data_IF_263685716182
#
_entry.id   IF_263685716182
#
_cell.length_a   1.000
_cell.length_b   1.000
_cell.length_c   1.000
_cell.angle_alpha   90.00
_cell.angle_beta   90.00
_cell.angle_gamma   90.00
#
_symmetry.space_group_name_H-M   'P 1'
#
loop_
_entity.id
_entity.type
_entity.pdbx_description
1 polymer ?
#
# COMPACT_ATOMS: atom_id res chain seq x y z
N UNK A 1 4.78 -4.21 24.34
CA UNK A 1 4.66 -5.42 23.77
C UNK A 1 5.53 -4.74 22.38
N UNK A 2 5.93 -5.39 21.37
CA UNK A 2 6.03 -4.82 19.70
C UNK A 2 5.27 -5.50 18.77
N UNK A 3 4.86 -4.54 18.01
CA UNK A 3 3.39 -5.44 17.01
C UNK A 3 4.65 -6.12 16.24
N UNK A 4 4.44 -7.24 15.76
CA UNK A 4 5.16 -7.98 14.24
C UNK A 4 4.86 -6.92 13.96
N UNK A 5 6.01 -6.63 12.59
CA UNK A 5 5.99 -6.02 11.58
C UNK A 5 5.53 -6.92 10.59
N UNK A 6 4.51 -6.86 9.92
CA UNK A 6 3.86 -7.84 9.13
C UNK A 6 3.76 -7.69 7.77
N UNK A 7 4.54 -8.36 6.94
CA UNK A 7 4.85 -8.40 5.64
C UNK A 7 3.66 -8.62 4.56
N UNK A 8 3.43 -8.09 3.66
CA UNK A 8 2.71 -8.86 2.83
C UNK A 8 3.21 -8.64 1.60
N UNK A 9 3.07 -9.77 0.54
CA UNK A 9 3.47 -9.96 -0.52
C UNK A 9 2.51 -9.45 -1.52
N UNK A 10 3.03 -9.82 -2.96
CA UNK A 10 2.11 -8.68 -4.42
C UNK A 10 0.60 -9.25 -4.81
N UNK A 11 0.70 -10.78 -4.39
CA UNK A 11 -0.52 -11.37 -4.50
C UNK A 11 -1.24 -10.68 -3.08
N UNK A 12 -0.74 -10.66 -2.09
CA UNK A 12 -1.93 -10.17 -0.65
C UNK A 12 -2.11 -8.66 -0.84
N UNK A 13 -1.19 -7.88 -1.63
CA UNK A 13 -1.71 -6.70 -1.66
C UNK A 13 -2.20 -6.14 -2.72
N UNK A 14 -2.01 -6.85 -3.84
CA UNK A 14 -2.76 -6.62 -4.97
C UNK A 14 -4.24 -6.65 -4.85
N UNK A 15 -4.93 -7.87 -3.45
CA UNK A 15 -6.06 -8.27 -3.22
C UNK A 15 -6.48 -7.18 -2.11
N UNK A 16 -5.66 -6.77 -1.75
CA UNK A 16 -6.20 -5.61 -0.57
C UNK A 16 -6.37 -4.09 -0.94
N UNK A 17 -5.84 -3.52 -1.79
CA UNK A 17 -5.87 -2.04 -2.26
C UNK A 17 -6.28 -2.93 -3.78
N UNK A 18 -6.74 -3.97 -4.37
CA UNK A 18 -7.56 -3.62 -5.68
C UNK A 18 -7.18 -3.06 -7.09
N UNK A 19 -5.84 -2.74 -6.83
CA UNK A 19 -4.38 -2.51 -8.04
C UNK A 19 -3.95 -3.46 -8.64
N UNK A 20 -3.81 -3.75 -9.95
CA UNK A 20 -3.03 -4.03 -10.97
C UNK A 20 -1.70 -4.32 -10.37
N UNK A 21 -0.45 -5.23 -10.66
CA UNK A 21 1.00 -4.96 -10.14
C UNK A 21 1.47 -3.84 -11.12
N UNK A 22 1.03 -3.55 -12.14
CA UNK A 22 1.44 -2.40 -12.79
C UNK A 22 1.26 -0.99 -12.31
N UNK A 23 -0.15 -0.83 -11.95
CA UNK A 23 -0.60 0.12 -11.29
C UNK A 23 0.49 0.83 -10.18
N UNK A 24 0.29 -0.50 -9.12
CA UNK A 24 0.91 -0.42 -8.02
C UNK A 24 2.38 0.25 -8.34
N UNK A 25 3.32 -0.35 -9.40
CA UNK A 25 4.37 0.00 -9.82
C UNK A 25 4.49 0.99 -10.36
N UNK A 26 3.88 1.64 -10.49
CA UNK A 26 3.29 3.01 -11.00
C UNK A 26 3.23 4.01 -10.08
N UNK A 27 2.46 3.75 -9.08
CA UNK A 27 2.14 4.74 -7.91
C UNK A 27 3.64 4.99 -7.28
N UNK A 28 4.41 3.96 -7.09
CA UNK A 28 6.07 3.43 -6.53
C UNK A 28 6.48 4.56 -6.79
N UNK A 29 6.76 4.64 -8.26
CA UNK A 29 7.53 5.15 -9.42
C UNK A 29 7.36 6.91 -9.36
N UNK A 30 5.92 7.06 -8.94
CA UNK A 30 5.39 8.25 -8.49
C UNK A 30 5.46 8.98 -7.06
N UNK A 31 5.90 8.40 -6.49
CA UNK A 31 6.66 8.28 -4.74
C UNK A 31 4.52 8.11 -4.10
N UNK A 32 3.99 7.88 -4.83
CA UNK A 32 2.65 8.12 -4.13
C UNK A 32 2.05 6.80 -3.75
N UNK A 33 3.02 5.87 -3.20
CA UNK A 33 2.60 4.53 -3.05
C UNK A 33 3.75 4.14 -1.62
N UNK A 34 3.54 3.19 -0.89
CA UNK A 34 4.70 2.73 -0.01
C UNK A 34 5.78 2.23 -0.33
N UNK A 35 7.23 2.24 -0.40
CA UNK A 35 8.09 1.34 -1.48
C UNK A 35 7.82 0.34 -0.93
N UNK A 36 8.70 -0.73 -1.82
CA UNK A 36 8.71 -2.01 -1.82
C UNK A 36 9.44 -2.77 -0.48
N UNK A 37 9.96 -3.17 -0.31
CA UNK A 37 11.02 -3.72 -0.03
C UNK A 37 11.19 -4.72 -0.29
N UNK A 38 12.74 -5.43 -0.64
CA UNK A 38 13.77 -5.94 -0.92
C UNK A 38 14.34 -7.19 -0.70
N UNK A 39 13.43 -8.08 -0.32
CA UNK A 39 13.59 -9.34 0.12
C UNK A 39 14.57 -10.01 0.20
N UNK A 40 14.61 -10.24 -1.07
CA UNK A 40 16.19 -11.10 -1.90
C UNK A 40 15.74 -11.00 -3.77
N UNK A 41 16.38 -12.11 -4.54
CA UNK A 41 16.74 -11.59 -5.62
C UNK A 41 15.01 -11.90 -6.29
N UNK A 42 14.20 -12.34 -5.36
CA UNK A 42 12.78 -12.08 -6.41
C UNK A 42 11.95 -12.31 -5.97
N UNK A 43 11.96 -11.45 -3.96
CA UNK A 43 10.98 -11.48 -3.49
C UNK A 43 10.67 -10.05 -3.02
N UNK A 44 9.41 -9.50 -3.23
CA UNK A 44 9.52 -7.91 -2.91
C UNK A 44 8.23 -8.15 -1.48
N UNK A 45 8.04 -7.44 -1.09
CA UNK A 45 6.98 -7.11 0.37
C UNK A 45 7.07 -5.80 0.33
N UNK A 46 5.73 -5.24 1.06
CA UNK A 46 5.59 -4.21 1.83
C UNK A 46 5.09 -4.91 3.11
N UNK A 47 5.52 -3.38 4.10
CA UNK A 47 4.72 -3.25 5.58
C UNK A 47 3.31 -2.72 5.47
N UNK A 48 2.30 -4.15 5.97
CA UNK A 48 1.36 -3.89 6.15
C UNK A 48 1.14 -2.38 6.53
N UNK A 49 1.39 -2.45 7.86
CA UNK A 49 1.07 -0.98 8.58
C UNK A 49 1.03 0.21 7.50
N UNK A 50 2.11 0.07 6.50
CA UNK A 50 1.98 1.46 5.68
C UNK A 50 1.26 1.65 4.74
N UNK A 51 0.65 0.35 4.33
CA UNK A 51 -0.32 0.03 3.19
C UNK A 51 -1.56 0.52 4.24
N UNK A 52 -2.04 0.01 5.16
CA UNK A 52 -3.08 0.43 5.71
C UNK A 52 -3.22 2.16 6.24
N UNK A 53 -1.94 2.59 6.51
CA UNK A 53 -1.99 3.97 6.58
C UNK A 53 -1.77 4.72 5.21
N UNK A 54 -1.81 4.36 4.12
CA UNK A 54 -1.79 4.54 2.63
C UNK A 54 -3.63 4.56 2.55
N UNK A 55 -3.97 3.56 2.50
CA UNK A 55 -5.31 3.62 2.26
C UNK A 55 -6.18 4.04 3.47
N UNK A 56 -6.15 4.29 4.29
CA UNK A 56 -6.76 5.00 5.58
C UNK A 56 -6.53 7.09 4.83
N UNK A 57 -5.43 7.30 4.67
CA UNK A 57 -5.44 8.65 3.93
C UNK A 57 -6.13 8.79 2.61
N UNK A 58 -6.35 7.57 1.85
CA UNK A 58 -7.66 7.80 0.41
C UNK A 58 -8.55 7.39 1.07
N UNK A 59 -9.08 6.74 2.31
CA UNK A 59 -10.07 7.00 2.48
C UNK A 59 -10.79 8.75 3.66
N UNK A 60 -9.59 8.94 4.15
CA UNK A 60 -10.16 10.57 4.53
C UNK A 60 -10.31 11.21 3.66
N UNK A 61 -9.35 11.40 2.16
CA UNK A 61 -9.70 12.34 1.13
C UNK A 61 -10.80 12.20 0.64
N UNK A 62 -11.39 10.85 0.17
CA UNK A 62 -12.71 10.74 0.14
C UNK A 62 -13.76 11.47 0.61
N UNK A 63 -13.89 10.83 1.80
CA UNK A 63 -14.57 11.30 3.45
C UNK A 63 -14.87 13.34 2.97
N UNK A 64 -13.55 13.67 2.94
CA UNK A 64 -13.62 14.69 2.77
C UNK A 64 -14.23 15.34 1.61
N UNK A 65 -14.03 14.90 0.34
CA UNK A 65 -14.56 15.26 -0.49
C UNK A 65 -16.09 15.06 -0.42
N UNK A 66 -16.76 13.99 0.00
CA UNK A 66 -18.20 13.84 -0.08
C UNK A 66 -18.84 14.91 0.90
N UNK A 67 -18.22 15.92 2.20
CA UNK A 67 -18.52 16.69 2.82
C UNK A 67 -18.88 17.91 2.07
N UNK A 68 -17.88 17.77 1.11
CA UNK A 68 -18.15 19.57 0.16
C UNK A 68 -18.35 20.18 -0.88
N UNK A 69 -19.82 18.63 -0.74
CA UNK A 69 -20.99 18.79 -1.97
C UNK A 69 -21.93 19.96 -1.10
#
# INVERSE_FOLDING_TARGET
>A
MSHPKQLIDKKELTKLVKYSPQHIARLEKAGQFPKRLQLGQNRVAWMLSEVEAWIEERLAKRDLSNLTL
#
